data_IF_268005333304
#
_entry.id   IF_268005333304
#
_cell.length_a   1.000
_cell.length_b   1.000
_cell.length_c   1.000
_cell.angle_alpha   90.00
_cell.angle_beta   90.00
_cell.angle_gamma   90.00
#
_symmetry.space_group_name_H-M   'P 1'
#
loop_
_entity.id
_entity.type
_entity.pdbx_description
1 polymer ?
#
# COMPACT_ATOMS: atom_id res chain seq x y z
N UNK A 1 10.38 -10.02 22.95
CA UNK A 1 11.75 -9.81 22.03
C UNK A 1 12.64 -10.25 22.77
N UNK A 2 13.84 -9.88 22.27
CA UNK A 2 15.04 -10.40 23.24
C UNK A 2 15.55 -10.22 24.19
N UNK A 3 15.13 -8.89 25.00
CA UNK A 3 15.31 -8.39 26.61
C UNK A 3 14.36 -9.26 27.40
N UNK A 4 13.50 -9.93 26.58
CA UNK A 4 12.24 -10.95 27.62
C UNK A 4 12.96 -11.90 27.62
N UNK A 5 14.23 -12.90 27.05
CA UNK A 5 14.61 -13.57 26.53
C UNK A 5 15.64 -13.81 27.49
N UNK A 6 16.44 -12.29 27.45
CA UNK A 6 17.53 -12.15 28.51
C UNK A 6 16.95 -12.29 29.99
N UNK A 7 16.14 -12.08 30.32
CA UNK A 7 15.65 -11.95 31.64
C UNK A 7 15.22 -13.36 32.65
N UNK A 8 15.06 -14.38 31.37
CA UNK A 8 15.02 -15.74 32.09
C UNK A 8 16.41 -16.36 32.31
N UNK A 9 17.56 -15.58 32.20
CA UNK A 9 18.71 -15.67 33.27
C UNK A 9 18.98 -15.21 34.20
N UNK A 10 17.69 -14.51 35.04
CA UNK A 10 18.14 -13.80 35.75
C UNK A 10 17.09 -15.03 37.07
N UNK A 11 17.59 -14.83 38.82
CA UNK A 11 16.57 -15.34 39.27
C UNK A 11 15.12 -14.76 39.89
N UNK A 12 14.43 -15.89 39.43
CA UNK A 12 13.24 -14.51 39.87
C UNK A 12 12.65 -14.68 41.34
N UNK A 13 12.40 -13.60 42.03
CA UNK A 13 12.02 -13.55 42.95
C UNK A 13 10.81 -13.16 43.87
N UNK A 14 10.11 -14.16 44.31
CA UNK A 14 8.50 -13.70 44.43
C UNK A 14 8.32 -13.59 45.56
N UNK A 15 7.73 -12.67 46.29
CA UNK A 15 6.77 -12.74 47.64
C UNK A 15 5.53 -13.01 47.27
N UNK A 16 5.21 -13.79 48.80
CA UNK A 16 4.35 -14.40 48.48
C UNK A 16 3.54 -14.41 49.90
N UNK A 17 2.11 -13.88 50.23
CA UNK A 17 1.36 -13.68 51.36
C UNK A 17 0.31 -14.58 51.34
N UNK A 18 -0.54 -15.25 52.56
CA UNK A 18 -1.74 -15.64 52.42
C UNK A 18 -2.07 -15.31 54.10
N UNK A 19 -3.70 -15.45 54.08
CA UNK A 19 -3.97 -15.48 55.29
C UNK A 19 -5.21 -15.99 55.15
N UNK A 20 -5.57 -16.96 56.59
CA UNK A 20 -6.64 -17.52 57.01
C UNK A 20 -7.73 -17.02 57.50
N UNK A 21 -9.11 -17.20 57.04
CA UNK A 21 -10.43 -16.40 57.19
C UNK A 21 -10.99 -17.95 58.35
N UNK A 22 -10.50 -18.95 58.46
CA UNK A 22 -11.38 -20.11 58.73
C UNK A 22 -10.29 -20.80 59.58
N UNK A 23 -11.12 -21.18 61.15
CA UNK A 23 -10.58 -21.69 61.93
C UNK A 23 -11.18 -23.14 62.01
N UNK A 24 -10.02 -23.87 61.07
CA UNK A 24 -10.00 -25.65 61.31
C UNK A 24 -8.87 -25.65 62.34
N UNK A 25 -9.36 -27.24 63.03
CA UNK A 25 -8.30 -27.53 64.11
C UNK A 25 -6.80 -27.57 64.24
N UNK A 26 -6.31 -27.79 62.67
CA UNK A 26 -4.95 -27.58 62.56
C UNK A 26 -4.17 -26.09 62.77
N UNK A 27 -5.43 -25.03 62.51
CA UNK A 27 -4.65 -24.00 62.23
C UNK A 27 -4.30 -23.55 64.44
N UNK A 28 -4.32 -24.32 65.17
CA UNK A 28 -3.54 -24.36 66.23
C UNK A 28 -2.02 -24.22 66.27
N UNK A 29 -1.51 -24.83 65.11
CA UNK A 29 -0.05 -24.44 64.83
C UNK A 29 0.50 -23.85 63.62
N UNK A 30 -0.34 -23.18 63.08
CA UNK A 30 0.24 -22.62 61.92
C UNK A 30 -0.41 -21.15 62.07
N UNK A 31 0.65 -20.13 62.17
CA UNK A 31 -0.45 -18.86 61.91
C UNK A 31 -1.04 -18.05 60.96
N UNK A 32 -2.29 -17.74 61.59
CA UNK A 32 -3.22 -17.02 60.94
C UNK A 32 -3.15 -16.42 59.31
N UNK A 33 -1.44 -15.80 59.52
CA UNK A 33 -0.73 -15.21 58.25
C UNK A 33 0.64 -16.01 57.91
N UNK A 34 0.92 -15.66 56.54
CA UNK A 34 2.48 -16.10 56.15
C UNK A 34 2.98 -14.95 55.54
N UNK A 35 4.45 -14.34 55.36
CA UNK A 35 4.62 -13.93 54.53
C UNK A 35 5.91 -14.58 53.96
N UNK A 36 6.24 -14.75 52.73
CA UNK A 36 7.37 -15.42 52.55
C UNK A 36 7.74 -15.20 50.95
N UNK A 37 9.17 -14.59 51.32
CA UNK A 37 10.08 -14.47 49.84
C UNK A 37 10.81 -15.93 49.27
N UNK A 38 10.52 -15.68 47.73
CA UNK A 38 11.02 -17.33 47.29
C UNK A 38 11.98 -17.05 46.24
N UNK A 39 12.84 -17.12 45.93
CA UNK A 39 13.59 -17.12 45.00
C UNK A 39 14.18 -18.46 44.41
N UNK A 40 13.36 -18.38 42.95
CA UNK A 40 13.49 -19.23 42.27
C UNK A 40 14.84 -19.05 40.73
N UNK A 41 15.80 -20.06 41.08
CA UNK A 41 16.89 -19.89 39.79
C UNK A 41 17.12 -21.34 39.47
N UNK A 42 16.62 -21.77 38.09
CA UNK A 42 17.36 -22.64 37.36
C UNK A 42 18.50 -22.59 36.53
N UNK A 43 19.41 -23.97 37.78
CA UNK A 43 20.81 -23.46 37.09
C UNK A 43 21.27 -24.41 35.92
N UNK A 44 20.22 -25.11 35.61
CA UNK A 44 20.12 -25.80 33.92
C UNK A 44 19.09 -26.59 33.47
N UNK A 45 18.59 -26.28 32.28
CA UNK A 45 17.25 -26.37 31.98
C UNK A 45 17.31 -27.19 30.54
N UNK A 46 18.97 -27.49 30.32
CA UNK A 46 18.93 -28.61 28.70
C UNK A 46 19.18 -27.58 27.62
N UNK A 47 20.10 -26.15 28.40
CA UNK A 47 20.24 -25.20 27.05
C UNK A 47 18.98 -24.71 26.51
N UNK A 48 17.75 -25.07 26.71
CA UNK A 48 16.63 -24.23 26.32
C UNK A 48 16.69 -22.72 26.57
N UNK A 49 17.31 -22.23 27.34
CA UNK A 49 16.85 -20.33 27.18
C UNK A 49 17.99 -19.86 26.18
N UNK A 50 19.51 -20.88 26.26
CA UNK A 50 20.10 -20.15 24.94
C UNK A 50 19.69 -20.03 23.51
N UNK A 51 19.13 -21.78 23.18
CA UNK A 51 18.03 -21.72 22.03
C UNK A 51 17.23 -21.02 21.94
N UNK A 52 16.36 -20.31 23.05
CA UNK A 52 15.16 -19.80 22.34
C UNK A 52 16.22 -18.17 22.55
N UNK A 53 17.33 -17.93 23.52
CA UNK A 53 17.55 -16.51 23.22
C UNK A 53 17.95 -16.33 21.52
N UNK A 54 18.96 -17.48 21.61
CA UNK A 54 19.36 -17.89 19.79
C UNK A 54 18.40 -17.31 18.79
N UNK A 55 16.95 -18.38 18.69
CA UNK A 55 16.27 -18.02 17.97
C UNK A 55 15.38 -16.29 18.45
N UNK A 56 15.13 -16.00 19.24
CA UNK A 56 14.82 -14.40 19.39
C UNK A 56 15.70 -13.59 18.29
N UNK A 57 17.05 -13.77 18.78
CA UNK A 57 18.04 -12.83 17.85
C UNK A 57 18.06 -13.02 16.43
N UNK A 58 17.61 -14.20 15.74
CA UNK A 58 17.76 -14.82 14.39
C UNK A 58 16.07 -14.18 14.08
N UNK A 59 14.68 -13.92 15.25
CA UNK A 59 13.73 -12.99 14.41
C UNK A 59 14.22 -11.95 14.31
N UNK A 60 15.12 -11.13 15.25
CA UNK A 60 15.15 -10.01 14.70
C UNK A 60 15.92 -9.39 13.78
N UNK A 61 16.54 -10.36 13.31
CA UNK A 61 17.70 -10.17 12.21
C UNK A 61 16.67 -10.48 10.72
N UNK A 62 15.64 -11.84 11.14
CA UNK A 62 14.43 -11.21 9.88
C UNK A 62 13.73 -10.53 9.68
N UNK A 63 13.37 -10.18 10.77
CA UNK A 63 12.90 -8.43 10.66
C UNK A 63 13.15 -7.63 10.03
N UNK A 64 14.82 -7.11 10.46
CA UNK A 64 15.52 -6.42 10.01
C UNK A 64 15.67 -6.39 8.22
N UNK A 65 16.09 -8.03 8.00
CA UNK A 65 16.26 -8.23 6.39
C UNK A 65 14.41 -7.77 5.98
N UNK A 66 13.36 -8.06 6.69
CA UNK A 66 12.03 -8.52 5.81
C UNK A 66 11.67 -6.19 6.18
N UNK A 67 12.47 -5.73 6.62
CA UNK A 67 12.23 -4.29 6.45
C UNK A 67 13.28 -3.68 5.50
N UNK A 68 14.76 -3.85 5.00
CA UNK A 68 15.05 -3.21 4.65
C UNK A 68 14.55 -3.99 2.79
N UNK A 69 13.81 -5.35 2.69
CA UNK A 69 13.14 -5.51 1.55
C UNK A 69 11.96 -4.74 1.22
N UNK A 70 11.12 -4.63 1.89
CA UNK A 70 10.62 -3.34 2.23
C UNK A 70 10.75 -2.13 1.79
N UNK A 71 11.61 -1.76 2.37
CA UNK A 71 11.88 -0.43 1.53
C UNK A 71 12.63 -0.26 0.27
N UNK A 72 13.11 -1.43 -0.19
CA UNK A 72 13.25 -1.97 -1.72
C UNK A 72 12.38 -1.54 -2.75
N UNK A 73 11.30 -2.91 -2.41
CA UNK A 73 9.80 -3.14 -2.81
C UNK A 73 9.42 -2.20 -3.20
N UNK A 74 8.96 -1.19 -1.91
CA UNK A 74 8.41 0.58 -2.29
C UNK A 74 9.06 1.34 -3.00
N UNK A 75 10.46 1.45 -2.97
CA UNK A 75 11.55 2.35 -3.87
C UNK A 75 10.85 2.06 -5.31
N UNK A 76 10.84 0.52 -5.78
CA UNK A 76 11.07 0.28 -7.20
C UNK A 76 9.41 0.35 -7.47
N UNK A 77 8.32 0.12 -6.28
CA UNK A 77 7.20 0.46 -6.87
C UNK A 77 6.94 1.90 -6.93
N UNK A 78 7.48 2.60 -6.47
CA UNK A 78 7.35 4.49 -6.41
C UNK A 78 7.73 4.53 -8.05
N UNK A 79 8.82 3.82 -8.38
CA UNK A 79 9.44 4.39 -9.49
C UNK A 79 8.68 3.68 -10.90
N UNK A 80 8.18 2.68 -10.52
CA UNK A 80 7.69 2.02 -11.92
C UNK A 80 6.08 2.58 -11.72
N UNK A 81 5.32 3.37 -10.57
CA UNK A 81 3.84 3.73 -10.76
C UNK A 81 4.46 5.81 -11.53
N UNK A 82 5.85 5.81 -11.16
CA UNK A 82 6.20 6.82 -12.19
C UNK A 82 5.95 7.15 -13.50
N UNK A 83 7.06 5.97 -13.77
CA UNK A 83 7.00 6.07 -15.47
C UNK A 83 5.77 5.48 -15.91
N UNK A 84 5.12 4.80 -15.09
CA UNK A 84 3.67 4.33 -16.30
C UNK A 84 2.86 5.27 -16.28
N UNK A 85 2.74 6.10 -15.07
CA UNK A 85 1.88 7.75 -15.27
C UNK A 85 2.67 9.04 -16.25
N UNK A 86 3.97 8.76 -16.33
CA UNK A 86 4.59 9.74 -17.37
C UNK A 86 4.11 9.09 -18.72
N UNK A 87 4.51 7.70 -18.65
CA UNK A 87 3.74 7.08 -20.14
C UNK A 87 2.79 7.58 -20.44
N UNK A 88 1.24 7.60 -19.74
CA UNK A 88 0.25 7.79 -19.65
C UNK A 88 0.14 9.40 -20.18
N UNK A 89 0.69 10.03 -19.65
CA UNK A 89 0.98 11.67 -20.07
C UNK A 89 1.58 12.01 -21.39
N UNK A 90 2.10 10.94 -21.97
CA UNK A 90 3.11 11.19 -23.07
C UNK A 90 2.07 10.26 -24.19
N UNK A 91 1.19 8.76 -24.15
CA UNK A 91 0.42 9.07 -24.59
C UNK A 91 -1.14 10.25 -24.69
N UNK A 92 -1.12 10.38 -23.65
CA UNK A 92 -2.73 11.63 -24.20
C UNK A 92 -2.30 12.54 -24.79
N UNK A 93 -0.69 13.32 -24.86
CA UNK A 93 -0.33 14.22 -25.93
C UNK A 93 -0.15 13.40 -27.50
N UNK A 94 -0.01 11.87 -27.43
CA UNK A 94 -0.45 11.39 -29.24
C UNK A 94 -1.73 11.16 -29.26
N UNK A 95 -2.64 10.97 -28.47
CA UNK A 95 -3.79 11.01 -28.79
C UNK A 95 -4.64 12.71 -28.95
N UNK A 96 -4.09 13.66 -28.49
CA UNK A 96 -4.69 15.27 -28.59
C UNK A 96 -4.11 14.82 -30.18
N UNK A 97 -3.35 14.74 -30.66
CA UNK A 97 -2.86 15.22 -32.03
C UNK A 97 -3.75 14.29 -33.29
N UNK A 98 -3.93 12.98 -32.86
CA UNK A 98 -4.76 11.76 -33.63
C UNK A 98 -6.38 12.63 -33.26
N UNK A 99 -6.98 12.97 -32.15
CA UNK A 99 -8.29 13.86 -32.62
C UNK A 99 -8.27 14.46 -33.15
N UNK A 100 -7.30 15.90 -33.08
CA UNK A 100 -7.24 16.81 -33.99
C UNK A 100 -7.06 16.03 -35.89
N UNK A 101 -6.30 15.38 -36.23
CA UNK A 101 -6.81 14.66 -37.65
C UNK A 101 -7.72 13.97 -37.68
N UNK A 102 -8.38 13.13 -36.94
CA UNK A 102 -9.84 12.71 -37.08
C UNK A 102 -10.92 13.41 -37.15
N UNK A 103 -10.70 14.16 -36.40
CA UNK A 103 -11.65 15.67 -36.83
C UNK A 103 -11.90 16.28 -38.30
N UNK A 104 -10.43 17.17 -38.69
CA UNK A 104 -10.21 17.15 -40.21
C UNK A 104 -10.85 16.11 -41.19
N UNK A 105 -9.99 14.69 -40.85
CA UNK A 105 -10.07 13.48 -41.38
C UNK A 105 -12.23 13.53 -41.61
N UNK A 106 -13.17 13.57 -40.73
CA UNK A 106 -14.25 13.24 -40.65
C UNK A 106 -14.88 14.89 -41.81
N UNK A 107 -14.68 16.11 -41.08
CA UNK A 107 -15.02 16.95 -41.90
C UNK A 107 -14.08 17.27 -43.81
N UNK A 108 -13.31 16.49 -43.93
CA UNK A 108 -12.83 16.43 -45.72
C UNK A 108 -14.06 15.43 -45.86
N UNK A 109 -14.39 14.10 -45.31
CA UNK A 109 -15.23 12.99 -45.76
C UNK A 109 -16.43 13.57 -46.13
N UNK A 110 -16.76 14.53 -44.96
CA UNK A 110 -18.58 15.15 -45.19
C UNK A 110 -18.48 15.75 -45.99
N UNK A 111 -17.80 16.89 -46.44
CA UNK A 111 -17.22 17.39 -47.97
C UNK A 111 -17.34 16.81 -49.03
N UNK A 112 -16.68 15.98 -49.15
CA UNK A 112 -16.55 14.53 -50.13
C UNK A 112 -17.96 14.14 -50.89
N UNK A 113 -18.59 13.92 -49.51
CA UNK A 113 -19.82 13.12 -49.38
C UNK A 113 -20.84 14.18 -50.10
N UNK A 114 -20.89 15.35 -49.42
CA UNK A 114 -21.60 16.89 -50.23
C UNK A 114 -22.22 16.82 -51.64
N UNK A 115 -20.68 16.95 -51.88
CA UNK A 115 -19.71 16.83 -53.39
C UNK A 115 -20.78 15.63 -54.54
N UNK A 116 -20.61 14.19 -53.91
CA UNK A 116 -20.90 12.97 -54.45
C UNK A 116 -20.14 12.05 -54.59
N UNK A 117 -18.53 13.06 -54.13
CA UNK A 117 -17.39 12.27 -54.48
C UNK A 117 -16.72 11.35 -53.28
N UNK A 118 -17.77 10.90 -52.19
CA UNK A 118 -17.41 10.22 -51.02
C UNK A 118 -18.74 9.20 -50.97
N UNK A 119 -18.62 7.54 -50.68
CA UNK A 119 -19.62 7.14 -49.85
C UNK A 119 -20.39 7.32 -48.61
N UNK A 120 -21.29 7.06 -48.65
CA UNK A 120 -22.51 7.23 -47.02
C UNK A 120 -21.55 5.90 -45.96
N UNK A 121 -20.79 4.59 -46.43
CA UNK A 121 -20.04 4.10 -45.92
C UNK A 121 -18.59 4.57 -45.55
N UNK A 122 -18.16 5.61 -46.18
CA UNK A 122 -16.67 6.71 -45.94
C UNK A 122 -16.65 7.37 -44.68
N UNK A 123 -17.98 8.07 -44.91
CA UNK A 123 -18.63 9.17 -43.70
C UNK A 123 -18.77 8.40 -42.82
N UNK A 124 -19.60 7.58 -42.50
CA UNK A 124 -19.94 5.99 -41.22
C UNK A 124 -18.31 6.02 -40.66
N UNK A 125 -17.35 5.39 -41.71
CA UNK A 125 -15.84 5.02 -41.58
C UNK A 125 -15.19 6.23 -40.33
N UNK A 126 -15.43 7.35 -41.07
CA UNK A 126 -14.67 8.25 -40.49
C UNK A 126 -15.36 9.03 -39.01
N UNK A 127 -16.91 8.71 -38.81
CA UNK A 127 -17.27 9.23 -37.32
C UNK A 127 -17.17 8.14 -36.41
N UNK A 128 -17.25 6.64 -36.82
CA UNK A 128 -16.24 5.85 -36.00
C UNK A 128 -15.42 6.02 -35.29
N UNK A 129 -14.27 6.37 -36.58
CA UNK A 129 -12.79 6.72 -36.06
C UNK A 129 -12.83 7.76 -35.09
N UNK A 130 -13.19 8.42 -35.38
CA UNK A 130 -13.52 10.14 -34.51
C UNK A 130 -13.94 9.51 -33.31
N UNK A 131 -15.30 8.92 -33.19
CA UNK A 131 -15.63 8.40 -31.55
C UNK A 131 -14.78 7.17 -30.70
N UNK A 132 -13.69 6.55 -31.80
CA UNK A 132 -12.84 6.09 -31.19
C UNK A 132 -11.80 6.19 -30.51
N UNK A 133 -11.29 7.61 -31.12
CA UNK A 133 -9.88 8.19 -30.78
C UNK A 133 -10.58 9.32 -29.56
N UNK A 134 -12.20 9.70 -29.49
CA UNK A 134 -12.49 10.40 -28.32
C UNK A 134 -12.61 9.36 -27.05
N UNK A 135 -13.07 8.15 -27.42
CA UNK A 135 -12.89 7.07 -26.16
C UNK A 135 -11.37 6.67 -25.71
N UNK A 136 -10.68 6.71 -26.45
CA UNK A 136 -9.30 6.37 -25.94
C UNK A 136 -8.77 7.57 -25.43
N UNK A 137 -8.96 8.72 -25.93
CA UNK A 137 -8.69 9.88 -25.13
C UNK A 137 -9.02 9.84 -23.40
N UNK A 138 -10.50 9.64 -23.22
CA UNK A 138 -10.61 9.04 -22.40
C UNK A 138 -10.42 8.51 -21.83
N UNK A 139 -10.23 7.20 -21.88
CA UNK A 139 -9.51 6.11 -20.75
C UNK A 139 -7.84 6.30 -20.70
N UNK A 140 -7.44 7.33 -22.02
CA UNK A 140 -5.53 7.30 -21.17
C UNK A 140 -5.91 8.61 -20.14
N UNK A 141 -6.40 9.40 -20.01
CA UNK A 141 -6.85 10.64 -19.26
C UNK A 141 -7.54 9.31 -17.52
N UNK A 142 -8.32 8.65 -17.64
CA UNK A 142 -8.46 7.82 -16.79
C UNK A 142 -7.36 7.09 -16.06
N UNK A 143 -6.91 6.12 -16.57
CA UNK A 143 -5.80 5.48 -16.64
C UNK A 143 -4.41 6.67 -16.04
N UNK A 144 -4.56 7.70 -16.48
CA UNK A 144 -3.45 8.91 -16.08
C UNK A 144 -3.50 9.23 -14.35
N UNK A 145 -5.40 9.48 -14.14
CA UNK A 145 -5.59 9.41 -12.98
C UNK A 145 -5.76 8.31 -11.84
N UNK A 146 -5.77 7.17 -12.52
CA UNK A 146 -5.21 6.13 -11.49
C UNK A 146 -4.05 5.70 -11.40
N UNK A 147 -3.08 5.96 -11.94
CA UNK A 147 -1.92 6.15 -12.20
C UNK A 147 -1.18 7.35 -10.92
N UNK A 148 -1.51 8.15 -11.06
CA UNK A 148 -1.42 9.36 -10.25
C UNK A 148 -1.85 9.02 -8.81
N UNK A 149 -3.11 8.15 -8.40
CA UNK A 149 -3.30 7.65 -7.12
C UNK A 149 -2.52 6.95 -6.48
N UNK A 150 -2.44 5.80 -7.54
CA UNK A 150 -1.78 4.62 -6.78
C UNK A 150 -0.12 5.14 -6.73
N UNK A 151 0.21 6.28 -7.07
CA UNK A 151 1.70 7.45 -7.03
C UNK A 151 1.32 7.31 -5.54
N UNK A 152 0.85 8.09 -5.45
CA UNK A 152 0.44 9.35 -3.98
C UNK A 152 0.25 8.37 -2.43
N UNK A 153 -0.63 7.12 -3.00
CA UNK A 153 -0.83 6.03 -2.01
C UNK A 153 0.70 5.71 -2.01
N UNK A 154 1.30 5.03 -2.73
CA UNK A 154 2.67 4.26 -2.46
C UNK A 154 3.87 5.48 -1.67
N UNK A 155 3.47 6.52 -2.35
CA UNK A 155 4.61 7.89 -1.04
C UNK A 155 3.77 8.09 -0.09
N UNK A 156 2.44 7.64 0.48
CA UNK A 156 1.82 7.72 1.45
C UNK A 156 1.23 9.13 1.88
N UNK A 157 0.61 9.87 0.21
CA UNK A 157 0.04 11.17 0.61
C UNK A 157 -0.78 11.15 -0.15
N UNK A 158 -1.72 9.98 0.06
CA UNK A 158 -3.36 9.83 -0.65
C UNK A 158 -4.02 11.04 -0.49
N UNK A 159 -4.01 11.32 0.73
CA UNK A 159 -5.19 12.86 0.88
C UNK A 159 -4.58 13.82 0.20
N UNK A 160 -3.45 13.92 -0.27
CA UNK A 160 -3.37 15.03 -1.60
C UNK A 160 -3.92 15.17 -2.64
N UNK A 161 -4.21 13.83 -3.17
CA UNK A 161 -4.95 13.78 -4.52
C UNK A 161 -5.80 14.98 -4.69
N UNK A 162 -6.73 15.26 -4.14
CA UNK A 162 -7.75 16.31 -4.25
C UNK A 162 -6.90 17.77 -4.46
N UNK A 163 -6.01 17.73 -4.19
CA UNK A 163 -5.11 19.04 -4.11
C UNK A 163 -4.52 19.09 -5.75
N UNK A 164 -3.93 18.01 -5.81
CA UNK A 164 -3.38 17.74 -7.61
C UNK A 164 -4.87 17.84 -8.12
N UNK A 165 -5.69 16.87 -8.09
CA UNK A 165 -6.69 16.95 -9.59
C UNK A 165 -7.09 18.88 -9.01
N UNK A 166 -7.21 19.76 -8.70
CA UNK A 166 -7.14 20.93 -8.83
C UNK A 166 -6.44 22.10 -9.05
N UNK A 167 -5.01 21.59 -9.23
CA UNK A 167 -4.31 22.25 -9.48
C UNK A 167 -4.51 22.89 -11.24
N UNK A 168 -4.30 24.11 -11.33
CA UNK A 168 -4.34 24.99 -12.36
C UNK A 168 -3.64 24.51 -13.96
N UNK A 169 -2.86 23.75 -13.32
CA UNK A 169 -2.16 22.93 -14.93
C UNK A 169 -2.91 21.41 -15.14
N UNK A 170 -3.40 21.10 -14.04
CA UNK A 170 -4.45 19.97 -14.81
C UNK A 170 -5.32 19.74 -15.41
N UNK A 171 -5.33 19.21 -16.91
CA UNK A 171 -5.50 19.09 -17.91
C UNK A 171 -7.02 18.53 -17.49
N UNK A 172 -8.43 18.94 -18.19
CA UNK A 172 -10.01 18.68 -17.70
C UNK A 172 -10.15 18.80 -19.16
N UNK A 173 -10.86 17.04 -19.16
CA UNK A 173 -11.95 17.17 -20.45
C UNK A 173 -12.88 17.44 -20.50
N UNK A 174 -12.84 18.47 -21.57
CA UNK A 174 -14.44 19.05 -21.57
C UNK A 174 -15.02 18.24 -22.66
N UNK A 175 -16.44 17.77 -22.28
CA UNK A 175 -17.14 17.42 -22.72
C UNK A 175 -17.97 18.71 -24.18
N UNK A 176 -17.61 19.02 -25.14
CA UNK A 176 -19.11 19.42 -25.57
C UNK A 176 -20.05 18.84 -26.05
N UNK A 177 -21.20 19.36 -25.72
CA UNK A 177 -22.57 19.24 -26.35
C UNK A 177 -22.93 18.84 -27.30
#
# INVERSE_FOLDING_TARGET
GVRAQRSSFLPQVVAMGGMSFYDYQVSKVLPRWAVGVGVNFKLFDGLNREYKYSAAKQTVRRVEALQDKAGNDISVLVEKLYNQMENYRTQMASIEASLAFAEEYLKTKNAAFLEGMSSSTDLIDAELNLAKVKTERIEAAYRYDVSLAQLLEAAGISDEFTAYMRRQDARRITFEK
#
